data_IF_789198833518
#
_entry.id   IF_789198833518
#
_cell.length_a   1.000
_cell.length_b   1.000
_cell.length_c   1.000
_cell.angle_alpha   90.00
_cell.angle_beta   90.00
_cell.angle_gamma   90.00
#
_symmetry.space_group_name_H-M   'P 1'
#
loop_
_entity.id
_entity.type
_entity.pdbx_description
1 polymer ?
#
# COMPACT_ATOMS: atom_id res chain seq x y z
N UNK A 1 54.69 34.84 -17.54
CA UNK A 1 54.14 36.16 -19.10
C UNK A 1 52.76 35.47 -18.72
N UNK A 2 51.95 35.95 -18.77
CA UNK A 2 50.28 35.69 -18.47
C UNK A 2 49.28 37.34 -19.16
N UNK A 3 49.22 37.75 -20.15
CA UNK A 3 48.28 38.88 -20.32
C UNK A 3 46.87 38.19 -19.88
N UNK A 4 46.64 39.56 -19.20
CA UNK A 4 45.05 39.52 -19.07
C UNK A 4 44.17 40.15 -20.09
N UNK A 5 43.22 39.73 -20.39
CA UNK A 5 42.57 40.18 -21.64
C UNK A 5 41.09 40.93 -20.66
N UNK A 6 40.93 42.13 -20.87
CA UNK A 6 40.13 43.25 -20.12
C UNK A 6 38.56 43.14 -20.87
N UNK A 7 38.09 42.86 -21.24
CA UNK A 7 36.65 42.38 -21.28
C UNK A 7 35.99 44.20 -21.20
N UNK A 8 36.05 45.02 -22.43
CA UNK A 8 34.91 46.08 -22.23
C UNK A 8 33.88 46.22 -22.49
N UNK A 9 32.77 46.45 -21.75
CA UNK A 9 31.44 46.31 -21.88
C UNK A 9 31.14 47.90 -22.48
N UNK A 10 30.72 47.31 -23.62
CA UNK A 10 29.81 48.28 -24.10
C UNK A 10 28.81 48.75 -23.63
N UNK A 11 28.65 50.07 -23.15
CA UNK A 11 27.27 50.78 -22.99
C UNK A 11 26.35 51.47 -24.23
N UNK A 12 25.40 50.29 -23.98
CA UNK A 12 24.68 51.20 -25.43
C UNK A 12 24.03 52.29 -25.26
N UNK A 13 23.34 52.80 -25.79
CA UNK A 13 23.39 54.22 -26.07
C UNK A 13 21.70 54.54 -24.85
N UNK A 14 22.13 55.28 -24.39
CA UNK A 14 20.74 56.43 -23.39
C UNK A 14 19.98 56.91 -24.17
N UNK A 15 18.75 55.67 -24.22
CA UNK A 15 17.29 56.33 -24.84
C UNK A 15 16.87 57.40 -23.51
N UNK A 16 16.14 58.56 -24.70
CA UNK A 16 15.47 59.64 -24.08
C UNK A 16 15.16 58.97 -22.43
N UNK A 17 15.25 59.68 -21.55
CA UNK A 17 14.68 59.19 -20.21
C UNK A 17 13.06 59.48 -20.17
N UNK A 18 11.95 60.10 -20.95
CA UNK A 18 11.13 60.39 -20.84
C UNK A 18 10.12 58.68 -21.48
N UNK A 19 10.71 58.12 -22.36
CA UNK A 19 10.01 56.86 -22.82
C UNK A 19 9.87 55.89 -21.62
N UNK A 20 10.54 55.80 -20.63
CA UNK A 20 10.28 55.50 -19.06
C UNK A 20 9.48 55.45 -18.62
N UNK A 21 8.51 57.15 -18.56
CA UNK A 21 7.59 57.57 -18.21
C UNK A 21 6.31 57.28 -18.69
N UNK A 22 6.59 57.30 -19.65
CA UNK A 22 5.41 56.62 -20.49
C UNK A 22 4.86 55.52 -20.48
N UNK A 23 5.90 54.11 -20.28
CA UNK A 23 5.88 53.29 -19.96
C UNK A 23 5.23 52.55 -18.30
N UNK A 24 5.69 53.93 -17.90
CA UNK A 24 5.16 53.75 -16.85
C UNK A 24 3.55 54.30 -16.12
N UNK A 25 3.45 55.50 -17.00
CA UNK A 25 2.28 56.06 -16.71
C UNK A 25 1.34 55.18 -17.57
N UNK A 26 1.35 54.60 -18.64
CA UNK A 26 0.47 53.56 -18.97
C UNK A 26 0.63 52.11 -18.31
N UNK A 27 1.32 51.37 -17.84
CA UNK A 27 1.24 50.53 -16.79
C UNK A 27 0.27 51.11 -15.33
N UNK A 28 0.17 52.03 -15.21
CA UNK A 28 -1.23 52.48 -14.03
C UNK A 28 -2.21 52.62 -14.40
N UNK A 29 -2.28 53.28 -15.61
CA UNK A 29 -2.97 53.74 -15.90
C UNK A 29 -4.42 52.68 -16.89
N UNK A 30 -3.93 51.48 -17.27
CA UNK A 30 -4.74 50.62 -17.64
C UNK A 30 -5.42 49.89 -16.74
N UNK A 31 -4.75 49.70 -15.50
CA UNK A 31 -5.83 49.07 -14.82
C UNK A 31 -6.73 49.98 -13.78
N UNK A 32 -6.03 51.45 -13.91
CA UNK A 32 -7.23 52.09 -12.75
C UNK A 32 -8.77 52.12 -13.78
N UNK A 33 -8.26 52.22 -15.40
CA UNK A 33 -9.49 52.45 -16.60
C UNK A 33 -10.03 51.20 -16.03
N UNK A 34 -9.46 50.22 -16.17
CA UNK A 34 -10.26 48.84 -15.82
C UNK A 34 -11.42 48.78 -15.02
N UNK A 35 -10.88 49.53 -13.28
CA UNK A 35 -11.27 49.52 -12.15
C UNK A 35 -12.82 50.24 -12.58
N UNK A 36 -12.10 51.72 -13.30
CA UNK A 36 -13.57 52.53 -13.65
C UNK A 36 -14.39 52.03 -14.26
N UNK A 37 -13.89 51.68 -15.36
CA UNK A 37 -15.03 50.75 -16.35
C UNK A 37 -15.92 50.22 -16.19
N UNK A 38 -15.52 49.15 -15.00
CA UNK A 38 -16.11 48.00 -14.23
C UNK A 38 -17.34 48.20 -13.08
N UNK A 39 -17.75 49.18 -12.83
CA UNK A 39 -18.71 49.75 -12.16
C UNK A 39 -19.72 49.74 -12.87
N UNK A 40 -19.92 49.33 -13.70
CA UNK A 40 -21.73 49.27 -14.25
C UNK A 40 -22.62 48.78 -12.88
N UNK A 41 -23.34 49.04 -12.71
CA UNK A 41 -24.80 48.74 -11.63
C UNK A 41 -25.24 47.75 -12.24
N UNK A 42 -24.74 46.54 -11.79
CA UNK A 42 -24.98 45.19 -11.75
C UNK A 42 -27.08 45.67 -11.23
N UNK A 43 -27.69 45.55 -12.03
CA UNK A 43 -29.49 45.16 -11.54
C UNK A 43 -29.37 43.97 -10.57
N UNK A 44 -29.73 44.19 -9.12
CA UNK A 44 -29.45 42.48 -8.93
C UNK A 44 -30.71 41.56 -9.65
N UNK A 45 -29.26 40.19 -10.70
CA UNK A 45 -30.15 39.59 -11.30
C UNK A 45 -30.95 38.63 -9.97
N UNK A 46 -32.03 38.39 -10.93
CA UNK A 46 -32.96 37.20 -10.26
C UNK A 46 -32.09 36.15 -9.03
N UNK A 47 -32.25 36.22 -8.23
CA UNK A 47 -31.44 35.28 -7.09
C UNK A 47 -31.76 33.59 -7.82
N UNK A 48 -31.08 33.20 -8.84
CA UNK A 48 -30.96 31.91 -9.03
C UNK A 48 -30.97 31.17 -8.04
N UNK A 49 -31.67 30.11 -7.88
CA UNK A 49 -31.77 29.02 -7.35
C UNK A 49 -30.87 28.74 -7.04
N UNK A 50 -30.52 28.90 -5.61
CA UNK A 50 -29.19 27.89 -5.21
C UNK A 50 -29.16 26.35 -5.62
N UNK A 51 -28.68 25.93 -6.27
CA UNK A 51 -28.94 24.66 -6.13
C UNK A 51 -28.39 23.40 -5.18
N UNK A 52 -29.80 23.38 -4.55
CA UNK A 52 -29.85 22.33 -3.25
C UNK A 52 -29.03 20.99 -3.64
N UNK A 53 -27.71 21.16 -3.45
CA UNK A 53 -27.16 20.30 -3.24
C UNK A 53 -27.63 18.70 -2.38
N UNK A 54 -28.00 18.07 -3.09
CA UNK A 54 -28.31 16.94 -2.77
C UNK A 54 -27.11 16.36 -1.82
N UNK A 55 -27.12 16.43 -0.50
CA UNK A 55 -26.00 15.58 0.47
C UNK A 55 -25.53 14.78 -0.02
N UNK A 56 -24.61 14.39 -0.64
CA UNK A 56 -23.65 13.22 -0.70
C UNK A 56 -24.23 11.66 -0.42
N UNK A 57 -24.38 11.25 -1.48
CA UNK A 57 -25.16 9.91 -0.24
C UNK A 57 -24.45 9.24 0.92
N UNK A 58 -24.61 9.45 2.06
CA UNK A 58 -23.98 9.40 3.39
C UNK A 58 -23.40 7.72 3.01
N UNK A 59 -21.95 7.88 3.07
CA UNK A 59 -21.08 6.74 2.49
C UNK A 59 -21.58 5.48 3.53
N UNK A 60 -22.38 4.63 3.19
CA UNK A 60 -22.65 3.35 4.34
C UNK A 60 -21.55 3.02 4.70
N UNK A 61 -21.96 2.92 6.38
CA UNK A 61 -20.62 3.00 7.42
C UNK A 61 -19.72 1.95 6.92
N UNK A 62 -18.17 2.62 6.61
CA UNK A 62 -17.09 2.11 6.31
C UNK A 62 -17.21 0.37 7.36
N UNK A 63 -17.38 -0.34 6.49
CA UNK A 63 -17.32 -2.08 6.86
C UNK A 63 -16.29 -2.19 8.37
N UNK A 64 -16.09 -2.38 9.29
CA UNK A 64 -15.00 -2.44 10.21
C UNK A 64 -14.99 -4.24 10.63
N UNK A 65 -15.37 -5.07 9.74
CA UNK A 65 -14.99 -6.68 9.77
C UNK A 65 -14.01 -6.64 9.29
N UNK A 66 -13.54 -7.87 10.39
CA UNK A 66 -11.77 -7.93 10.61
C UNK A 66 -11.72 -8.16 9.27
N UNK A 67 -10.68 -7.69 8.46
CA UNK A 67 -10.44 -8.45 7.28
C UNK A 67 -9.07 -9.46 7.21
N UNK A 68 -9.90 -10.38 7.82
CA UNK A 68 -8.74 -11.97 8.23
C UNK A 68 -10.32 -13.29 8.31
N UNK A 69 -9.05 -13.68 8.05
CA UNK A 69 -9.89 -15.05 7.68
C UNK A 69 -9.56 -16.13 9.33
N UNK A 70 -10.85 -16.38 10.37
CA UNK A 70 -10.75 -17.21 11.35
C UNK A 70 -10.38 -19.03 11.24
N UNK A 71 -9.52 -19.60 11.05
CA UNK A 71 -9.62 -20.68 10.79
C UNK A 71 -9.85 -21.77 12.03
N UNK A 72 -10.59 -22.60 11.71
CA UNK A 72 -11.53 -23.60 12.89
C UNK A 72 -10.19 -24.53 13.22
N UNK A 73 -10.05 -24.51 14.02
CA UNK A 73 -8.50 -25.19 14.58
C UNK A 73 -9.43 -27.14 15.00
N UNK A 74 -8.37 -27.75 14.32
CA UNK A 74 -8.78 -29.23 14.49
C UNK A 74 -8.25 -29.81 15.55
N UNK A 75 -8.78 -30.71 15.82
CA UNK A 75 -7.85 -31.87 17.10
C UNK A 75 -8.11 -31.80 18.54
N UNK A 76 -7.87 -32.48 19.49
CA UNK A 76 -8.04 -32.34 21.06
C UNK A 76 -7.28 -32.97 21.78
N UNK A 77 -7.03 -32.53 22.81
CA UNK A 77 -5.54 -31.79 23.59
C UNK A 77 -4.96 -31.34 23.72
N UNK A 78 -3.36 -31.44 23.52
CA UNK A 78 -2.57 -29.90 23.85
C UNK A 78 -1.79 -29.59 22.24
N UNK A 79 -2.54 -30.72 21.45
CA UNK A 79 -1.65 -30.25 20.14
C UNK A 79 -3.29 -30.20 18.98
N UNK A 80 -3.26 -28.87 18.89
CA UNK A 80 -4.17 -28.55 17.94
C UNK A 80 -3.41 -28.34 15.98
N UNK A 81 -4.09 -28.65 15.09
CA UNK A 81 -3.92 -28.20 13.70
C UNK A 81 -5.15 -27.03 13.13
N UNK A 82 -4.50 -26.30 12.09
CA UNK A 82 -5.10 -25.37 11.46
C UNK A 82 -5.02 -26.03 9.62
N UNK A 83 -6.26 -25.90 8.82
CA UNK A 83 -5.83 -25.82 7.45
C UNK A 83 -5.77 -24.46 6.77
N UNK A 84 -4.85 -24.17 5.84
CA UNK A 84 -4.39 -22.72 5.47
C UNK A 84 -4.09 -22.94 4.08
N UNK A 85 -4.39 -21.86 3.26
CA UNK A 85 -4.24 -21.70 1.82
C UNK A 85 -3.18 -20.60 2.06
N UNK A 86 -2.95 -20.33 0.78
CA UNK A 86 -1.58 -19.38 0.97
C UNK A 86 -1.87 -18.50 -0.29
N UNK A 87 -1.42 -17.07 -0.25
CA UNK A 87 -1.70 -16.40 -1.47
C UNK A 87 -1.70 -16.82 -3.04
N UNK A 88 -0.67 -17.71 -3.07
CA UNK A 88 -0.35 -18.13 -4.64
C UNK A 88 -1.15 -19.66 -4.91
N UNK A 89 -2.45 -20.28 -3.47
CA UNK A 89 -2.93 -21.08 -3.91
C UNK A 89 -2.86 -22.20 -3.09
N UNK A 90 -0.74 -22.36 -2.42
CA UNK A 90 -0.85 -23.37 -1.85
C UNK A 90 -1.61 -23.97 -0.70
N UNK A 91 -1.90 -24.78 -0.25
CA UNK A 91 -2.50 -25.98 0.95
C UNK A 91 -1.52 -26.14 1.86
N UNK A 92 -1.47 -26.11 2.94
CA UNK A 92 -0.94 -26.46 4.29
C UNK A 92 -2.04 -26.74 5.36
N UNK A 93 -1.39 -27.80 6.43
CA UNK A 93 -1.64 -27.85 7.53
C UNK A 93 -0.36 -27.36 8.70
N UNK A 94 -1.04 -26.81 9.45
CA UNK A 94 0.44 -26.33 10.74
C UNK A 94 -0.76 -27.19 11.67
N UNK A 95 0.79 -27.64 12.07
CA UNK A 95 0.17 -28.35 13.56
C UNK A 95 1.15 -27.30 15.13
N UNK A 96 0.62 -27.08 16.02
CA UNK A 96 0.44 -25.77 16.97
C UNK A 96 0.48 -26.80 18.22
N UNK A 97 0.81 -26.62 19.31
CA UNK A 97 0.66 -26.43 20.95
C UNK A 97 -0.29 -25.56 21.26
N UNK A 98 -1.85 -26.33 21.72
CA UNK A 98 -3.19 -25.63 22.21
C UNK A 98 -2.76 -24.16 22.70
N UNK A 99 -1.94 -24.16 23.16
CA UNK A 99 -1.68 -22.81 24.34
C UNK A 99 -1.44 -21.62 23.16
N UNK A 100 -0.41 -21.68 22.15
CA UNK A 100 -0.37 -21.18 20.99
C UNK A 100 -1.48 -20.02 21.01
N UNK A 101 -2.65 -20.45 20.35
CA UNK A 101 -3.75 -20.13 20.44
C UNK A 101 -3.99 -19.57 18.80
N UNK A 102 -4.15 -20.53 17.65
CA UNK A 102 -3.33 -19.45 16.80
C UNK A 102 -4.70 -19.41 15.56
N UNK A 103 -5.63 -19.97 15.99
CA UNK A 103 -6.64 -19.86 15.46
C UNK A 103 -7.44 -18.28 15.61
N UNK A 104 -7.33 -18.08 16.63
CA UNK A 104 -7.79 -16.86 17.57
C UNK A 104 -7.19 -16.12 17.17
N UNK A 105 -5.83 -15.87 16.17
CA UNK A 105 -4.66 -14.75 15.69
C UNK A 105 -5.64 -13.89 14.97
N UNK A 106 -6.25 -14.51 13.73
CA UNK A 106 -6.60 -14.55 12.42
C UNK A 106 -5.56 -14.58 11.48
N UNK A 107 -5.92 -15.22 9.84
CA UNK A 107 -4.81 -15.06 9.26
C UNK A 107 -5.31 -14.22 7.74
N UNK A 108 -3.64 -13.44 7.24
CA UNK A 108 -4.18 -12.35 6.11
C UNK A 108 -3.24 -12.83 5.43
N UNK A 109 -3.46 -12.69 4.45
CA UNK A 109 -2.45 -12.96 3.16
C UNK A 109 -1.27 -11.79 2.91
N UNK A 110 -0.45 -11.64 2.55
CA UNK A 110 0.66 -10.90 2.44
C UNK A 110 1.32 -11.62 0.75
N UNK A 111 1.41 -10.63 -0.32
CA UNK A 111 2.16 -11.08 -1.55
C UNK A 111 2.78 -9.85 -2.12
N UNK A 112 3.95 -10.07 -3.17
CA UNK A 112 4.18 -8.78 -3.87
C UNK A 112 4.17 -9.23 -5.21
N UNK A 113 4.53 -8.25 -6.11
CA UNK A 113 4.62 -8.36 -7.41
C UNK A 113 5.72 -7.23 -8.07
N UNK A 114 5.34 -7.51 -9.79
CA UNK A 114 6.23 -6.31 -10.15
C UNK A 114 4.84 -5.88 -11.50
N UNK A 115 5.27 -4.73 -12.27
CA UNK A 115 5.39 -4.66 -13.47
C UNK A 115 6.09 -4.97 -14.45
N UNK A 116 5.87 -6.28 -15.53
CA UNK A 116 7.17 -6.17 -16.20
C UNK A 116 7.75 -5.18 -17.19
N UNK A 117 6.95 -4.22 -17.38
CA UNK A 117 7.32 -3.49 -18.77
C UNK A 117 7.93 -2.18 -18.06
N UNK A 118 8.19 -1.93 -16.85
CA UNK A 118 8.84 -0.50 -16.52
C UNK A 118 10.10 0.21 -16.08
N UNK A 119 11.00 -1.57 -16.87
CA UNK A 119 11.83 -1.04 -17.39
C UNK A 119 13.09 -0.40 -15.68
N UNK A 120 12.71 -0.88 -15.02
CA UNK A 120 13.24 0.14 -14.14
C UNK A 120 13.03 -1.73 -12.85
N UNK A 121 14.17 -1.80 -12.11
CA UNK A 121 13.92 -3.12 -11.17
C UNK A 121 12.99 -2.60 -9.91
N UNK A 122 12.49 -0.78 -9.95
CA UNK A 122 11.72 -0.22 -8.84
C UNK A 122 10.60 -0.72 -8.26
N UNK A 123 9.93 -1.11 -9.55
CA UNK A 123 8.40 -1.18 -9.90
C UNK A 123 7.59 -2.14 -8.77
N UNK A 124 8.80 -2.87 -8.11
CA UNK A 124 7.92 -4.17 -6.91
C UNK A 124 7.04 -3.56 -5.77
N UNK A 125 6.27 -3.92 -5.73
CA UNK A 125 5.11 -3.53 -4.73
C UNK A 125 4.71 -4.40 -3.99
N UNK A 126 4.72 -4.22 -3.02
CA UNK A 126 3.84 -5.37 -1.85
C UNK A 126 2.17 -5.05 -1.48
N UNK A 127 1.87 -6.08 -1.23
CA UNK A 127 0.53 -5.96 -1.16
C UNK A 127 -0.22 -6.22 0.34
N UNK A 128 -0.78 -6.28 1.25
CA UNK A 128 -1.54 -6.64 2.29
C UNK A 128 -2.71 -7.01 2.50
N UNK A 129 -3.58 -7.35 3.46
CA UNK A 129 -4.58 -6.77 3.69
C UNK A 129 -4.51 -6.01 5.39
N UNK A 130 -4.84 -4.70 5.01
CA UNK A 130 -5.10 -4.29 6.46
C UNK A 130 -6.48 -4.93 7.29
N UNK A 131 -6.18 -4.78 8.39
CA UNK A 131 -6.59 -5.43 9.60
C UNK A 131 -8.38 -5.07 9.99
N UNK A 132 -8.72 -3.96 9.65
CA UNK A 132 -9.45 -2.91 9.38
C UNK A 132 -10.25 -2.72 8.01
N UNK A 133 -9.70 -3.59 7.36
CA UNK A 133 -9.81 -3.01 5.41
C UNK A 133 -10.15 -1.62 5.35
N UNK A 134 -10.95 -0.80 4.66
CA UNK A 134 -10.85 0.50 3.97
C UNK A 134 -11.15 1.43 5.16
N UNK A 135 -11.27 1.11 6.53
CA UNK A 135 -11.21 2.12 7.52
C UNK A 135 -9.64 2.69 7.52
N UNK A 136 -8.91 1.61 8.13
CA UNK A 136 -7.62 1.58 7.71
C UNK A 136 -7.24 2.16 7.26
N UNK A 137 -7.75 1.96 5.71
CA UNK A 137 -7.00 2.60 4.72
C UNK A 137 -6.92 3.89 4.39
N UNK A 138 -8.47 4.23 4.62
CA UNK A 138 -8.76 5.70 4.41
C UNK A 138 -7.70 6.51 5.73
N UNK A 139 -7.86 6.17 7.04
CA UNK A 139 -7.24 6.95 7.94
C UNK A 139 -8.16 8.08 8.51
N UNK A 140 -9.52 8.26 8.30
CA UNK A 140 -10.22 9.27 8.53
C UNK A 140 -9.81 10.57 7.03
N UNK A 141 -9.58 10.08 6.17
CA UNK A 141 -9.35 10.89 4.72
C UNK A 141 -10.41 10.54 3.11
N UNK A 142 -10.70 11.48 2.76
CA UNK A 142 -11.38 11.36 2.07
C UNK A 142 -10.63 10.26 0.38
N UNK A 143 -11.24 9.39 -0.03
CA UNK A 143 -10.96 8.60 -1.30
C UNK A 143 -10.63 9.72 -2.08
N UNK A 144 -9.83 9.53 -3.01
CA UNK A 144 -9.21 10.59 -4.30
C UNK A 144 -10.45 10.41 -5.59
N UNK A 145 -9.95 8.89 -5.62
CA UNK A 145 -10.99 8.40 -6.86
C UNK A 145 -10.91 6.86 -7.19
N UNK A 146 -11.78 6.49 -7.83
CA UNK A 146 -11.91 4.75 -8.56
C UNK A 146 -11.08 4.93 -9.61
N UNK A 147 -10.35 3.60 -9.68
CA UNK A 147 -9.39 3.48 -10.58
C UNK A 147 -10.25 2.32 -11.48
N UNK A 148 -11.01 1.31 -10.80
CA UNK A 148 -12.19 0.30 -11.64
C UNK A 148 -12.85 0.21 -10.80
N UNK A 149 -14.22 -0.56 -11.24
CA UNK A 149 -15.36 -0.73 -9.91
C UNK A 149 -15.05 -1.58 -8.89
N UNK A 150 -13.33 -2.35 -8.63
CA UNK A 150 -13.25 -3.05 -7.34
C UNK A 150 -11.80 -2.53 -6.88
N UNK A 151 -11.38 -1.08 -7.41
CA UNK A 151 -10.44 -0.50 -6.91
C UNK A 151 -10.30 1.03 -6.94
N UNK A 152 -9.86 0.95 -5.97
CA UNK A 152 -10.03 2.70 -5.08
C UNK A 152 -8.48 3.36 -4.96
N UNK A 153 -8.12 4.70 -5.45
CA UNK A 153 -7.38 4.93 -4.91
C UNK A 153 -7.32 6.05 -3.33
N UNK A 154 -6.59 5.85 -2.56
CA UNK A 154 -6.15 6.94 -1.06
C UNK A 154 -5.22 7.58 -1.11
N UNK A 155 -5.05 8.53 -0.43
CA UNK A 155 -3.55 9.31 0.30
C UNK A 155 -3.35 8.24 1.12
N UNK A 156 -2.02 8.29 0.80
CA UNK A 156 -1.42 7.27 2.22
C UNK A 156 -1.14 8.31 3.40
N UNK A 157 -0.84 7.33 4.73
CA UNK A 157 -0.67 7.91 6.02
C UNK A 157 0.10 9.15 6.15
N UNK A 158 -0.38 9.88 6.90
CA UNK A 158 0.14 11.03 7.21
C UNK A 158 1.27 10.54 8.09
N UNK A 159 2.32 11.68 7.61
CA UNK A 159 3.70 11.53 8.48
C UNK A 159 4.15 10.62 8.12
N UNK A 160 3.96 9.45 7.57
CA UNK A 160 5.27 8.92 6.92
C UNK A 160 5.79 9.53 5.35
N UNK A 161 6.92 9.45 5.81
CA UNK A 161 7.81 10.42 4.50
C UNK A 161 7.84 9.81 3.06
N UNK A 162 7.49 8.32 3.39
CA UNK A 162 7.67 7.44 2.47
C UNK A 162 6.61 6.58 2.24
N UNK A 163 5.14 7.32 2.52
CA UNK A 163 4.02 6.57 1.71
C UNK A 163 3.33 7.70 0.85
N UNK A 164 3.62 7.35 -0.11
CA UNK A 164 2.44 7.93 -1.32
C UNK A 164 0.82 7.84 -1.61
N UNK A 165 0.34 7.12 -2.60
CA UNK A 165 -1.09 6.94 -2.33
C UNK A 165 -0.97 4.78 -1.80
N UNK A 166 -2.52 4.95 -1.77
CA UNK A 166 -2.56 3.82 -1.44
C UNK A 166 -3.66 2.89 -2.52
N UNK A 167 -3.53 1.91 -3.39
CA UNK A 167 -4.68 1.18 -4.19
C UNK A 167 -5.20 0.22 -3.55
N UNK A 168 -6.63 -0.04 -2.75
CA UNK A 168 -7.37 -0.49 -2.26
C UNK A 168 -8.52 -0.98 -3.33
N UNK A 169 -8.01 -2.64 -3.47
CA UNK A 169 -8.32 -3.62 -4.36
C UNK A 169 -9.92 -4.38 -3.37
N UNK A 170 -11.35 -4.36 -3.79
CA UNK A 170 -12.48 -4.81 -3.47
C UNK A 170 -12.75 -5.90 -4.18
N UNK A 171 -11.98 -7.25 -3.25
CA UNK A 171 -12.77 -8.56 -3.68
C UNK A 171 -13.56 -9.41 -2.76
N UNK A 172 -14.76 -9.38 -2.97
CA UNK A 172 -15.95 -9.51 -1.97
C UNK A 172 -15.39 -8.45 -0.73
N UNK A 173 -15.79 -9.88 0.09
CA UNK A 173 -15.55 -8.93 1.75
C UNK A 173 -14.04 -8.54 2.15
N UNK A 174 -13.00 -9.09 0.96
CA UNK A 174 -11.80 -8.91 1.09
C UNK A 174 -11.45 -7.43 1.27
N UNK A 175 -10.67 -7.21 1.66
CA UNK A 175 -9.91 -5.37 1.05
C UNK A 175 -8.27 -5.65 0.85
N UNK A 176 -7.73 -5.30 0.27
CA UNK A 176 -6.25 -5.54 -0.35
C UNK A 176 -5.66 -4.16 -0.46
N UNK A 177 -4.40 -4.16 0.27
CA UNK A 177 -3.84 -2.86 -0.46
C UNK A 177 -2.14 -2.99 -0.45
N UNK A 178 -2.66 -2.13 -1.76
CA UNK A 178 -0.91 -1.94 -2.35
C UNK A 178 -0.84 -0.61 -2.06
N UNK A 179 0.98 -0.62 -1.53
CA UNK A 179 1.13 1.10 -1.06
C UNK A 179 2.27 1.10 -2.04
N UNK A 180 1.73 2.44 -2.84
CA UNK A 180 2.58 3.07 -3.87
C UNK A 180 3.84 4.16 -2.78
N UNK A 181 5.14 3.63 -3.71
CA UNK A 181 5.81 4.01 -2.64
C UNK A 181 6.45 5.77 -2.60
N UNK A 182 7.61 6.22 -2.43
CA UNK A 182 7.41 7.69 -2.55
C UNK A 182 7.46 8.23 -4.14
N UNK A 183 8.18 7.35 -5.14
CA UNK A 183 8.68 8.01 -6.22
C UNK A 183 7.41 7.87 -7.25
N UNK A 184 6.26 6.75 -6.09
CA UNK A 184 4.83 7.45 -6.86
C UNK A 184 4.83 5.95 -8.17
N UNK A 185 3.75 5.24 -8.70
CA UNK A 185 3.18 4.83 -9.81
C UNK A 185 3.15 6.27 -10.83
N UNK A 186 2.91 6.03 -12.16
CA UNK A 186 2.42 6.87 -12.83
C UNK A 186 0.50 6.07 -13.20
N UNK A 187 -0.01 6.74 -14.00
CA UNK A 187 -1.98 6.34 -13.54
C UNK A 187 -2.27 5.31 -14.19
N UNK A 188 -0.91 5.13 -15.66
CA UNK A 188 -0.94 4.13 -16.48
C UNK A 188 -0.52 2.79 -15.54
N UNK A 189 0.27 3.23 -14.66
CA UNK A 189 0.98 1.70 -14.37
C UNK A 189 -0.21 1.63 -13.02
N UNK A 190 -0.78 2.29 -12.03
CA UNK A 190 -1.81 2.67 -11.45
C UNK A 190 -3.09 1.31 -11.97
N UNK A 191 -3.62 1.75 -13.08
CA UNK A 191 -4.47 1.17 -14.05
C UNK A 191 -3.90 -0.15 -14.69
N UNK A 192 -2.96 -0.21 -14.63
CA UNK A 192 -2.43 -1.60 -15.01
C UNK A 192 -2.20 -2.64 -14.05
N UNK A 193 -2.09 -2.33 -12.96
CA UNK A 193 -1.84 -2.70 -11.45
C UNK A 193 -3.97 -3.03 -11.02
N UNK A 194 -4.47 -2.40 -11.14
CA UNK A 194 -5.73 -2.19 -10.92
C UNK A 194 -6.45 -3.65 -11.61
N UNK A 195 -6.07 -3.91 -13.13
CA UNK A 195 -6.96 -4.33 -14.30
C UNK A 195 -6.08 -6.04 -14.09
N UNK A 196 -5.08 -6.05 -13.45
CA UNK A 196 -4.37 -7.23 -13.54
C UNK A 196 -3.97 -8.07 -12.40
N UNK A 197 -4.74 -6.77 -11.51
CA UNK A 197 -4.23 -8.50 -10.45
C UNK A 197 -6.15 -9.25 -10.19
N UNK A 198 -5.54 -10.35 -10.53
CA UNK A 198 -7.12 -11.05 -9.52
C UNK A 198 -7.04 -11.29 -7.93
N UNK A 199 -8.02 -11.42 -7.42
CA UNK A 199 -8.60 -12.03 -6.27
C UNK A 199 -9.64 -13.13 -5.97
N UNK A 200 -9.79 -14.29 -5.62
CA UNK A 200 -10.31 -15.09 -5.39
C UNK A 200 -10.01 -15.85 -4.00
N UNK A 201 -11.64 -15.75 -3.15
CA UNK A 201 -11.89 -16.70 -2.34
C UNK A 201 -11.76 -17.85 -2.35
N UNK A 202 -11.30 -19.07 -1.51
CA UNK A 202 -11.76 -20.08 -1.60
C UNK A 202 -13.02 -20.44 -0.56
N UNK A 203 -13.56 -21.96 -0.66
CA UNK A 203 -14.40 -22.20 0.18
C UNK A 203 -14.62 -21.82 1.64
N UNK A 204 -13.25 -22.02 2.60
CA UNK A 204 -12.92 -22.07 3.63
C UNK A 204 -12.24 -20.47 3.79
N UNK A 205 -12.32 -19.60 2.88
CA UNK A 205 -12.58 -18.28 3.15
C UNK A 205 -11.03 -17.80 3.00
N UNK A 206 -9.95 -18.43 2.84
CA UNK A 206 -8.66 -17.75 2.41
C UNK A 206 -8.96 -16.80 1.23
N UNK A 207 -8.07 -16.27 1.12
CA UNK A 207 -7.75 -15.23 -0.14
C UNK A 207 -6.52 -15.75 -1.02
N UNK A 208 -6.55 -15.68 -2.62
CA UNK A 208 -6.11 -16.48 -3.19
C UNK A 208 -5.99 -15.01 -4.43
N UNK A 209 -4.31 -14.74 -5.28
CA UNK A 209 -3.97 -14.08 -6.04
C UNK A 209 -3.45 -15.01 -6.99
N UNK A 210 -3.77 -13.97 -8.65
CA UNK A 210 -3.68 -14.60 -9.58
C UNK A 210 -3.12 -12.80 -10.20
N UNK A 211 -2.57 -12.95 -11.49
CA UNK A 211 -2.55 -11.84 -11.72
C UNK A 211 -1.84 -12.38 -13.95
N UNK A 212 -2.10 -11.28 -14.53
CA UNK A 212 -2.04 -11.08 -16.04
C UNK A 212 -1.14 -10.09 -16.40
N UNK A 213 -1.67 -10.22 -18.03
CA UNK A 213 -0.79 -8.98 -18.88
C UNK A 213 0.26 -8.78 -18.52
N UNK A 214 0.65 -7.68 -18.00
CA UNK A 214 2.08 -6.82 -17.53
C UNK A 214 2.66 -7.73 -16.40
N UNK A 215 2.04 -7.73 -15.23
CA UNK A 215 1.94 -8.03 -13.66
C UNK A 215 2.21 -9.57 -13.34
N UNK A 216 3.13 -9.28 -12.79
CA UNK A 216 3.61 -10.95 -12.22
C UNK A 216 3.94 -10.75 -10.81
N UNK A 217 3.22 -11.62 -10.07
CA UNK A 217 3.21 -12.10 -8.85
C UNK A 217 4.85 -12.79 -8.58
N UNK A 218 5.35 -12.05 -6.93
CA UNK A 218 6.70 -13.26 -7.01
C UNK A 218 6.36 -14.47 -6.29
N UNK A 219 7.10 -15.13 -6.65
CA UNK A 219 7.09 -16.26 -6.57
C UNK A 219 7.50 -16.87 -5.11
N UNK A 220 7.48 -17.81 -4.41
CA UNK A 220 7.37 -18.91 -3.35
C UNK A 220 9.27 -18.79 -3.37
N UNK A 221 9.71 -17.81 -2.16
CA UNK A 221 11.35 -18.27 -1.73
C UNK A 221 11.85 -16.83 -2.41
N UNK A 222 10.85 -15.60 -3.16
CA UNK A 222 11.81 -14.83 -3.96
C UNK A 222 12.10 -13.99 -2.66
N UNK A 223 13.32 -13.48 -2.72
CA UNK A 223 14.08 -12.51 -2.17
C UNK A 223 14.68 -10.91 -2.69
N UNK A 224 14.33 -10.17 -2.30
CA UNK A 224 14.66 -8.77 -3.10
C UNK A 224 15.26 -7.87 -1.59
N UNK A 225 16.56 -7.37 -1.67
CA UNK A 225 17.46 -6.86 -0.90
C UNK A 225 17.29 -7.22 0.51
N UNK A 226 17.58 -8.89 0.58
CA UNK A 226 17.64 -9.15 1.60
C UNK A 226 16.30 -9.37 2.33
N UNK A 227 14.65 -9.09 1.64
CA UNK A 227 13.43 -9.55 2.07
C UNK A 227 12.73 -10.45 1.36
N UNK A 228 12.04 -11.13 1.99
CA UNK A 228 11.39 -12.40 1.79
C UNK A 228 9.51 -11.44 0.99
N UNK A 229 9.65 -11.50 -0.57
CA UNK A 229 8.85 -11.28 -1.06
C UNK A 229 7.70 -11.67 -1.77
N UNK A 230 7.89 -13.05 -1.59
CA UNK A 230 7.17 -14.47 -2.07
C UNK A 230 5.68 -14.37 -1.49
N UNK A 231 4.49 -15.09 -1.33
CA UNK A 231 3.47 -15.18 -0.77
C UNK A 231 3.64 -15.58 0.58
N UNK A 232 2.97 -14.57 1.28
CA UNK A 232 3.02 -15.37 3.14
C UNK A 232 1.46 -15.24 3.59
N UNK A 233 1.78 -16.14 4.87
CA UNK A 233 0.48 -16.01 5.57
C UNK A 233 0.92 -15.28 6.98
N UNK A 234 -0.17 -14.39 7.09
CA UNK A 234 0.63 -13.51 8.46
C UNK A 234 -0.57 -14.30 9.33
N UNK A 235 -0.23 -14.53 10.48
CA UNK A 235 -1.07 -14.81 11.47
C UNK A 235 -0.77 -13.98 13.01
N UNK A 236 -2.06 -13.18 13.11
CA UNK A 236 -2.09 -11.79 13.91
C UNK A 236 -1.33 -10.51 13.10
N UNK A 237 -0.53 -9.55 14.36
CA UNK A 237 -0.22 -8.83 13.80
C UNK A 237 -1.22 -7.43 14.54
N UNK A 238 -0.94 -6.11 14.77
CA UNK A 238 -1.52 -5.63 15.48
C UNK A 238 -1.85 -5.53 16.97
N UNK A 239 -1.90 -6.86 17.11
CA UNK A 239 -1.40 -7.24 18.39
C UNK A 239 -0.58 -7.48 19.05
N UNK A 240 -0.44 -7.83 19.71
CA UNK A 240 1.00 -8.37 20.53
C UNK A 240 1.47 -9.74 19.99
N UNK A 241 0.94 -10.65 19.34
CA UNK A 241 1.44 -11.42 18.66
C UNK A 241 1.88 -11.56 17.22
N UNK A 242 2.70 -12.13 16.88
CA UNK A 242 2.32 -11.98 15.09
C UNK A 242 3.19 -13.45 14.96
N UNK A 243 2.71 -14.14 13.79
CA UNK A 243 3.26 -15.78 13.37
C UNK A 243 3.36 -15.10 11.72
N UNK A 244 4.56 -15.39 10.96
CA UNK A 244 4.22 -15.69 9.60
C UNK A 244 5.42 -16.20 8.99
N UNK A 245 4.13 -17.20 7.95
CA UNK A 245 4.58 -18.51 7.45
C UNK A 245 4.69 -17.90 5.95
N UNK A 246 5.91 -18.39 5.56
CA UNK A 246 6.09 -18.54 4.01
C UNK A 246 6.57 -19.85 3.65
N UNK A 247 6.05 -20.07 2.25
CA UNK A 247 6.84 -21.28 1.18
C UNK A 247 7.76 -20.81 1.21
N UNK A 248 8.97 -21.52 1.24
CA UNK A 248 10.42 -21.57 0.43
C UNK A 248 11.14 -23.10 0.35
N UNK A 249 11.42 -23.29 -0.89
CA UNK A 249 11.88 -24.45 -1.17
C UNK A 249 13.30 -24.07 -1.31
N UNK A 250 13.82 -24.80 -0.75
CA UNK A 250 15.34 -24.81 -0.01
C UNK A 250 15.63 -23.91 1.11
N UNK A 251 14.78 -23.42 1.69
CA UNK A 251 14.96 -22.60 3.09
C UNK A 251 16.02 -23.30 4.00
N UNK A 252 16.84 -23.89 4.47
CA UNK A 252 18.05 -24.27 4.97
C UNK A 252 19.13 -23.86 4.17
N UNK A 253 18.56 -23.74 2.95
CA UNK A 253 20.12 -22.93 2.03
C UNK A 253 20.58 -21.42 1.83
N UNK A 254 19.41 -20.51 2.27
CA UNK A 254 19.21 -19.25 1.71
C UNK A 254 19.27 -18.43 2.85
N UNK A 255 19.90 -18.46 3.79
CA UNK A 255 20.20 -17.53 4.79
C UNK A 255 19.29 -16.96 5.15
N UNK A 256 19.83 -15.66 6.20
CA UNK A 256 18.63 -15.12 6.61
C UNK A 256 17.98 -14.31 5.93
N UNK A 257 16.73 -14.83 5.72
CA UNK A 257 15.99 -14.11 4.56
C UNK A 257 14.94 -13.09 5.84
N UNK A 258 14.64 -12.19 5.63
CA UNK A 258 14.11 -10.85 6.76
C UNK A 258 12.19 -10.93 5.78
N UNK A 259 11.53 -10.97 7.00
CA UNK A 259 10.47 -10.74 6.36
C UNK A 259 10.05 -9.52 7.32
N UNK A 260 9.30 -9.08 6.82
CA UNK A 260 8.29 -7.67 7.83
C UNK A 260 7.36 -8.32 8.70
N UNK A 261 8.12 -7.50 10.01
CA UNK A 261 7.68 -7.95 10.94
C UNK A 261 6.71 -6.48 11.96
N UNK A 262 6.34 -6.82 13.22
CA UNK A 262 5.60 -5.18 13.66
C UNK A 262 6.73 -4.98 14.11
N UNK A 263 7.20 -3.73 14.11
CA UNK A 263 8.39 -3.02 15.14
C UNK A 263 8.24 -2.89 16.25
N UNK A 264 7.25 -2.90 16.62
CA UNK A 264 6.39 -2.25 17.92
C UNK A 264 6.75 -3.32 18.87
N UNK A 265 7.15 -4.91 18.46
CA UNK A 265 7.49 -5.90 19.39
C UNK A 265 9.25 -6.10 19.22
N UNK A 266 9.46 -6.04 20.93
CA UNK A 266 10.31 -6.28 21.41
C UNK A 266 11.06 -7.29 21.13
N UNK A 267 10.54 -8.62 20.86
CA UNK A 267 10.87 -10.17 21.07
C UNK A 267 10.80 -10.17 19.34
N UNK A 268 11.66 -10.48 18.49
CA UNK A 268 11.58 -11.46 17.11
C UNK A 268 11.99 -12.72 17.00
N UNK A 269 11.53 -13.79 16.32
CA UNK A 269 12.88 -14.47 15.66
C UNK A 269 12.48 -15.41 14.45
N UNK A 270 13.15 -15.93 13.74
CA UNK A 270 12.96 -16.33 12.58
C UNK A 270 13.84 -18.30 13.01
N UNK A 271 13.08 -18.78 12.16
CA UNK A 271 13.30 -19.97 11.68
C UNK A 271 13.15 -21.10 10.26
N UNK A 272 14.13 -21.59 9.67
CA UNK A 272 13.49 -22.29 8.62
C UNK A 272 13.50 -24.04 8.38
N UNK A 273 12.63 -24.52 8.17
CA UNK A 273 12.25 -25.88 8.05
C UNK A 273 11.36 -26.31 7.22
N UNK A 274 11.53 -27.88 6.50
CA UNK A 274 10.61 -28.65 5.96
C UNK A 274 9.77 -27.74 4.72
N UNK A 275 10.71 -26.32 3.99
CA UNK A 275 10.14 -25.66 3.19
C UNK A 275 9.73 -24.51 3.24
N UNK A 276 9.42 -24.42 4.86
CA UNK A 276 8.85 -23.32 4.88
C UNK A 276 9.96 -22.24 6.23
N UNK A 277 9.87 -20.97 5.78
CA UNK A 277 10.43 -19.92 6.51
C UNK A 277 8.71 -19.46 7.59
N UNK A 278 9.46 -19.79 9.14
CA UNK A 278 8.50 -19.24 10.20
C UNK A 278 9.33 -17.77 10.98
N UNK A 279 8.74 -16.63 10.97
CA UNK A 279 9.08 -15.66 11.69
C UNK A 279 7.53 -15.59 13.33
N UNK A 280 8.15 -14.98 13.99
CA UNK A 280 7.75 -14.82 14.91
C UNK A 280 8.19 -13.28 15.80
N UNK A 281 6.97 -12.56 16.15
CA UNK A 281 7.08 -11.29 16.82
C UNK A 281 6.10 -11.82 18.75
N UNK A 282 6.26 -11.54 19.82
CA UNK A 282 5.24 -11.17 20.21
C UNK A 282 6.52 -11.14 21.91
N UNK A 283 5.78 -12.03 22.89
CA UNK A 283 6.08 -12.19 24.00
C UNK A 283 7.12 -13.55 24.17
N UNK A 284 8.45 -13.33 24.59
CA UNK A 284 9.17 -14.47 24.42
C UNK A 284 9.04 -16.13 24.56
N UNK A 285 7.67 -16.27 25.48
CA UNK A 285 7.02 -17.67 25.82
C UNK A 285 6.33 -18.02 24.04
N UNK A 286 5.94 -17.18 23.70
CA UNK A 286 5.03 -17.02 22.28
C UNK A 286 6.21 -16.99 21.23
N UNK A 287 7.26 -16.49 21.29
CA UNK A 287 7.88 -16.31 19.89
C UNK A 287 8.36 -17.88 20.25
N UNK A 288 9.07 -18.53 21.33
CA UNK A 288 9.91 -19.68 21.49
C UNK A 288 9.05 -20.92 21.24
N UNK A 289 7.78 -20.55 21.47
CA UNK A 289 6.98 -22.06 21.42
C UNK A 289 6.73 -21.82 19.34
N UNK A 290 6.32 -20.83 19.41
CA UNK A 290 5.93 -20.89 18.04
C UNK A 290 7.03 -21.38 16.81
N UNK A 291 8.40 -20.86 17.38
CA UNK A 291 9.71 -21.18 16.49
C UNK A 291 9.90 -22.49 16.65
N UNK A 292 10.02 -23.29 17.86
CA UNK A 292 10.39 -24.68 18.14
C UNK A 292 9.08 -25.70 18.09
N UNK A 293 7.75 -25.52 18.43
CA UNK A 293 6.48 -26.50 18.30
C UNK A 293 5.51 -26.53 17.19
N UNK A 294 6.14 -24.92 16.23
CA UNK A 294 4.52 -25.22 15.24
C UNK A 294 5.39 -25.95 13.84
N UNK A 295 4.52 -26.73 13.66
CA UNK A 295 5.02 -27.67 12.20
C UNK A 295 4.28 -27.41 11.10
N UNK A 296 4.62 -26.89 9.79
CA UNK A 296 3.96 -26.87 8.44
C UNK A 296 4.07 -27.91 7.67
N UNK A 297 3.10 -28.16 6.65
CA UNK A 297 3.18 -29.51 6.40
C UNK A 297 2.34 -28.84 4.83
N UNK A 298 2.87 -29.41 3.32
CA UNK A 298 1.53 -29.32 2.82
C UNK A 298 0.71 -30.22 2.48
N UNK A 299 -0.38 -29.80 1.47
CA UNK A 299 -1.52 -30.86 1.83
C UNK A 299 -1.65 -31.22 -0.12
#
# INVERSE_FOLDING_TARGET
>A
MATGRVDIVEQGPRGPRWVGMVVLVALVAVPLIGILANRDTSLPLPARPIPTVTPAPTRNAINVTPNAVYPAAIGTGDTRALRVTFPDGLRAEITYPAGLNLASLGARPYASGVLADSGKADDFRSFTAPLYGEAETAAGRPMIRHLTDNVTLWPGPLGMDTAGSVLLFAFGDWRIALQDERAGMTFEQRLAWAKNLHGMLTPDGFFTLSADGPLRLSRPGEIREGVLVGPQLWLGGLSRRMLVLAPIPDCERRGEARVVLDPRHPISGSDCRDGFYLAASGDEDFVRSALKDVRVRPL
#
